data_IF_979556635428
#
_entry.id   IF_979556635428
#
_cell.length_a   1.000
_cell.length_b   1.000
_cell.length_c   1.000
_cell.angle_alpha   90.00
_cell.angle_beta   90.00
_cell.angle_gamma   90.00
#
_symmetry.space_group_name_H-M   'P 1'
#
loop_
_entity.id
_entity.type
_entity.pdbx_description
1 polymer ?
#
# COMPACT_ATOMS: atom_id res chain seq x y z
N UNK A 1 -18.35 11.18 0.42
CA UNK A 1 -18.01 9.62 0.14
C UNK A 1 -17.49 8.67 1.07
N UNK A 2 -18.20 7.83 1.72
CA UNK A 2 -17.69 7.08 2.63
C UNK A 2 -16.74 5.65 2.10
N UNK A 3 -16.74 5.07 0.82
CA UNK A 3 -16.06 4.19 0.10
C UNK A 3 -14.91 4.92 -0.13
N UNK A 4 -14.72 6.37 -0.76
CA UNK A 4 -13.76 7.14 -1.11
C UNK A 4 -12.03 6.97 -0.14
N UNK A 5 -13.40 7.48 1.26
CA UNK A 5 -12.20 7.74 2.52
C UNK A 5 -11.73 6.14 3.14
N UNK A 6 -12.54 5.23 3.21
CA UNK A 6 -12.23 3.83 3.54
C UNK A 6 -11.32 3.60 2.65
N UNK A 7 -10.90 3.44 1.15
CA UNK A 7 -10.13 2.76 0.27
C UNK A 7 -8.93 4.01 0.32
N UNK A 8 -8.92 4.92 0.74
CA UNK A 8 -7.56 5.96 1.37
C UNK A 8 -7.20 5.11 2.39
N UNK A 9 -7.80 4.99 3.66
CA UNK A 9 -7.27 4.40 4.42
C UNK A 9 -6.69 3.13 4.27
N UNK A 10 -7.39 2.11 3.26
CA UNK A 10 -6.48 1.12 2.78
C UNK A 10 -5.28 0.76 2.19
N UNK A 11 -5.01 1.66 1.12
CA UNK A 11 -4.55 2.31 0.58
C UNK A 11 -2.76 2.73 1.32
N UNK A 12 -3.03 3.33 2.44
CA UNK A 12 -2.06 3.95 3.24
C UNK A 12 -1.71 2.61 3.85
N UNK A 13 -2.68 2.10 4.67
CA UNK A 13 -2.25 0.63 5.36
C UNK A 13 -1.29 0.17 4.72
N UNK A 14 -2.02 -0.18 3.68
CA UNK A 14 -0.87 -1.69 2.57
C UNK A 14 0.43 -0.75 2.12
N UNK A 15 0.39 0.52 2.05
CA UNK A 15 1.61 0.94 1.34
C UNK A 15 2.56 0.89 3.03
N UNK A 16 2.19 1.41 4.08
CA UNK A 16 2.90 1.31 4.87
C UNK A 16 3.72 -0.24 5.25
N UNK A 17 2.27 -0.94 5.81
CA UNK A 17 2.77 -2.48 5.76
C UNK A 17 3.30 -3.37 4.95
N UNK A 18 3.15 -3.05 3.64
CA UNK A 18 4.23 -3.59 2.62
C UNK A 18 5.48 -2.93 2.81
N UNK A 19 5.72 -1.44 2.73
CA UNK A 19 6.81 -0.80 2.98
C UNK A 19 8.03 -0.93 3.92
N UNK A 20 7.29 -1.15 5.20
CA UNK A 20 7.82 -1.73 6.35
C UNK A 20 8.26 -2.96 6.50
N UNK A 21 7.45 -4.38 5.53
CA UNK A 21 8.32 -5.39 5.57
C UNK A 21 8.88 -5.16 4.43
N UNK A 22 9.18 -4.54 3.27
CA UNK A 22 10.29 -4.59 2.67
C UNK A 22 11.36 -4.13 2.86
N UNK A 23 11.48 -3.47 3.72
CA UNK A 23 12.25 -2.85 4.41
C UNK A 23 13.25 -3.55 5.57
N UNK A 24 12.46 -4.33 6.23
CA UNK A 24 12.88 -5.61 7.35
C UNK A 24 13.48 -6.39 6.19
N UNK A 25 12.76 -6.93 5.12
CA UNK A 25 13.25 -7.62 4.19
C UNK A 25 15.05 -7.82 3.57
N UNK A 26 14.54 -6.32 3.04
CA UNK A 26 16.10 -6.13 2.38
C UNK A 26 17.13 -5.75 3.44
N UNK A 27 17.12 -5.35 4.35
CA UNK A 27 18.08 -5.26 5.63
C UNK A 27 18.57 -6.57 6.09
N UNK A 28 17.85 -7.40 6.03
CA UNK A 28 17.91 -9.22 6.59
C UNK A 28 18.62 -9.60 5.32
N UNK A 29 18.69 -9.42 4.30
CA UNK A 29 19.12 -10.27 3.03
C UNK A 29 20.32 -9.32 2.66
N UNK A 30 20.59 -8.18 2.68
CA UNK A 30 22.10 -7.94 2.83
C UNK A 30 23.00 -7.65 4.18
N UNK A 31 22.08 -7.52 5.20
CA UNK A 31 23.05 -6.95 6.30
C UNK A 31 23.20 -8.00 7.49
N UNK A 32 22.24 -9.09 7.35
CA UNK A 32 22.54 -10.18 8.55
C UNK A 32 22.40 -12.00 7.73
N UNK A 33 22.31 -12.03 6.10
CA UNK A 33 22.05 -13.13 6.07
C UNK A 33 20.70 -14.11 5.85
N UNK A 34 20.90 -14.76 4.86
CA UNK A 34 19.18 -15.58 4.87
C UNK A 34 19.28 -16.68 6.09
N UNK A 35 20.04 -17.22 6.64
CA UNK A 35 20.37 -17.62 8.16
C UNK A 35 19.37 -16.84 9.02
N UNK A 36 19.48 -15.91 9.62
CA UNK A 36 18.33 -14.91 10.12
C UNK A 36 16.86 -15.62 9.43
N UNK A 37 16.51 -15.18 8.54
CA UNK A 37 15.26 -14.91 8.07
C UNK A 37 13.85 -16.10 8.56
N UNK A 38 14.60 -17.32 9.26
CA UNK A 38 13.85 -18.33 10.18
C UNK A 38 13.15 -17.22 11.37
N UNK A 39 14.20 -16.67 11.79
CA UNK A 39 13.70 -15.22 13.21
C UNK A 39 12.77 -14.73 13.06
N UNK A 40 12.98 -14.19 11.74
CA UNK A 40 11.88 -12.57 11.69
C UNK A 40 10.96 -13.23 10.53
N UNK A 41 10.78 -13.80 10.12
CA UNK A 41 9.98 -14.49 9.05
C UNK A 41 9.38 -15.90 8.70
N UNK A 42 9.80 -16.79 9.97
CA UNK A 42 9.37 -17.73 9.99
C UNK A 42 9.61 -18.77 9.23
N UNK A 43 9.06 -19.56 8.50
CA UNK A 43 9.41 -20.60 7.23
C UNK A 43 9.95 -20.03 6.24
N UNK A 44 9.42 -18.42 6.04
CA UNK A 44 9.45 -18.11 4.70
C UNK A 44 11.10 -17.38 4.59
N UNK A 45 11.51 -17.90 2.96
CA UNK A 45 12.52 -17.24 2.61
C UNK A 45 11.98 -15.38 3.06
N UNK A 46 13.63 -14.68 2.49
CA UNK A 46 13.64 -13.48 2.14
C UNK A 46 13.30 -12.75 1.37
N UNK A 47 13.59 -13.51 0.12
CA UNK A 47 12.92 -13.54 -1.41
C UNK A 47 10.90 -13.14 -1.09
N UNK A 48 10.48 -14.30 -0.73
CA UNK A 48 8.98 -14.63 -0.78
C UNK A 48 8.04 -13.24 0.14
N UNK A 49 9.25 -12.93 1.45
CA UNK A 49 9.00 -11.81 2.28
C UNK A 49 9.02 -10.60 1.49
N UNK A 50 9.84 -10.07 0.83
CA UNK A 50 10.05 -9.16 -0.53
C UNK A 50 9.05 -9.25 -1.15
N UNK A 51 8.44 -10.49 -1.91
CA UNK A 51 7.43 -10.33 -3.12
C UNK A 51 6.31 -10.09 -2.60
N UNK A 52 5.59 -10.35 -1.42
CA UNK A 52 4.46 -10.59 -0.89
C UNK A 52 4.23 -9.28 -0.26
N UNK A 53 5.68 -8.30 0.35
CA UNK A 53 5.64 -6.84 0.60
C UNK A 53 5.43 -6.04 -0.44
N UNK A 54 6.00 -5.66 -2.16
CA UNK A 54 5.84 -5.28 -2.87
C UNK A 54 4.41 -5.01 -3.37
N UNK A 55 4.09 -6.34 -3.26
CA UNK A 55 2.98 -6.59 -4.12
C UNK A 55 1.78 -6.05 -2.89
N UNK A 56 1.72 -6.03 -1.65
CA UNK A 56 0.75 -5.19 -1.13
C UNK A 56 1.22 -3.28 -1.71
N UNK A 57 2.18 -3.20 -1.37
CA UNK A 57 3.06 -1.68 -1.86
C UNK A 57 2.18 -1.41 -3.46
N UNK A 58 2.27 -2.58 -4.38
CA UNK A 58 2.07 -1.84 -5.66
C UNK A 58 0.31 -1.89 -5.35
N UNK A 59 -0.61 -2.90 -4.62
CA UNK A 59 -2.16 -2.66 -4.58
C UNK A 59 -2.58 -1.99 -3.76
N UNK A 60 -1.78 -1.48 -2.99
CA UNK A 60 -1.95 -0.27 -1.95
C UNK A 60 -1.92 1.07 -2.99
N UNK A 61 -0.64 1.07 -3.63
CA UNK A 61 -0.70 2.41 -4.57
C UNK A 61 -1.97 2.59 -5.60
N UNK A 62 -2.45 1.56 -6.44
CA UNK A 62 -2.97 1.23 -7.30
C UNK A 62 -4.53 1.68 -6.64
N UNK A 63 -5.16 1.26 -5.41
CA UNK A 63 -6.38 1.69 -4.77
C UNK A 63 -6.15 2.86 -4.10
N UNK A 64 -5.12 3.56 -4.06
CA UNK A 64 -4.97 5.00 -3.70
C UNK A 64 -5.22 6.07 -4.85
N UNK A 65 -4.75 5.57 -5.91
CA UNK A 65 -4.77 5.79 -7.13
C UNK A 65 -6.29 6.23 -7.96
N UNK A 66 -7.30 5.01 -7.38
CA UNK A 66 -8.11 5.09 -7.70
C UNK A 66 -9.56 5.68 -6.79
N UNK A 67 -8.81 5.69 -4.96
CA UNK A 67 -9.49 6.88 -4.03
C UNK A 67 -9.40 8.19 -4.73
N UNK A 68 -8.51 8.16 -4.84
CA UNK A 68 -7.42 9.83 -5.34
C UNK A 68 -8.68 10.58 -6.65
N UNK A 69 -8.73 9.74 -7.60
CA UNK A 69 -9.47 9.66 -8.98
C UNK A 69 -11.53 9.92 -8.45
N UNK A 70 -11.74 8.64 -7.68
CA UNK A 70 -12.65 9.20 -7.18
C UNK A 70 -13.01 10.36 -6.54
N UNK A 71 -12.27 11.12 -5.55
CA UNK A 71 -12.62 12.17 -5.18
C UNK A 71 -12.50 13.53 -5.78
N UNK A 72 -11.41 13.11 -7.10
CA UNK A 72 -11.52 14.49 -7.97
C UNK A 72 -12.60 14.52 -8.83
N UNK A 73 -13.15 14.18 -9.43
CA UNK A 73 -14.34 13.53 -9.88
C UNK A 73 -15.35 14.13 -9.53
N UNK A 74 -15.87 13.14 -7.90
CA UNK A 74 -16.92 14.06 -6.95
C UNK A 74 -16.96 15.42 -6.23
N UNK A 75 -15.42 15.90 -6.62
CA UNK A 75 -15.40 17.01 -6.16
C UNK A 75 -15.70 18.01 -7.78
N UNK A 76 -15.36 17.61 -9.00
CA UNK A 76 -16.00 18.66 -9.93
C UNK A 76 -17.42 18.51 -10.41
N UNK A 77 -18.30 17.37 -9.88
CA UNK A 77 -19.77 17.21 -9.78
C UNK A 77 -20.51 18.29 -8.74
N UNK A 78 -19.49 18.47 -7.67
CA UNK A 78 -20.26 19.42 -6.81
C UNK A 78 -20.44 20.73 -6.98
N UNK A 79 -18.92 21.30 -7.81
CA UNK A 79 -18.99 23.06 -8.19
C UNK A 79 -19.90 22.56 -9.31
N UNK A 80 -20.15 21.84 -10.84
CA UNK A 80 -21.32 21.85 -11.34
C UNK A 80 -22.20 22.27 -11.08
N UNK A 81 -22.84 21.22 -9.96
CA UNK A 81 -24.01 21.29 -9.22
C UNK A 81 -23.99 23.16 -8.54
N UNK A 82 -23.09 23.66 -8.70
CA UNK A 82 -23.20 24.86 -8.04
C UNK A 82 -23.83 25.53 -8.65
N UNK A 83 -22.95 25.64 -10.07
CA UNK A 83 -22.78 26.51 -11.09
C UNK A 83 -24.28 26.99 -11.72
N UNK A 84 -25.08 25.58 -11.81
CA UNK A 84 -26.41 25.59 -12.33
C UNK A 84 -28.12 26.29 -11.26
N UNK A 85 -27.40 26.75 -10.17
CA UNK A 85 -28.20 26.66 -8.98
C UNK A 85 -28.20 28.40 -9.62
#
# INVERSE_FOLDING_TARGET
>A
MFFTKMGRVIAWLLVIIGGSRAVHAFAIAFQTGQSMAPRYFGSKSTGEVIDAALLYVLIGVVVGIVAEISRSVAGKTEVIKQELK
#
